data_IF_946913838431
#
_entry.id   IF_946913838431
#
_cell.length_a   1.000
_cell.length_b   1.000
_cell.length_c   1.000
_cell.angle_alpha   90.00
_cell.angle_beta   90.00
_cell.angle_gamma   90.00
#
_symmetry.space_group_name_H-M   'P 1'
#
loop_
_entity.id
_entity.type
_entity.pdbx_description
1 polymer ?
#
# COMPACT_ATOMS: atom_id res chain seq x y z
N UNK A 1 21.50 -37.02 7.51
CA UNK A 1 21.22 -35.22 6.72
C UNK A 1 20.76 -34.08 7.06
N UNK A 2 21.19 -33.50 6.99
CA UNK A 2 20.36 -32.13 7.53
C UNK A 2 18.66 -32.03 6.96
N UNK A 3 17.81 -31.72 8.02
CA UNK A 3 16.48 -31.33 7.12
C UNK A 3 16.47 -30.51 5.89
N UNK A 4 15.58 -30.50 5.43
CA UNK A 4 15.41 -28.84 4.21
C UNK A 4 13.70 -28.67 4.25
N UNK A 5 14.03 -27.32 3.70
CA UNK A 5 12.68 -26.42 4.11
C UNK A 5 11.31 -27.35 3.46
N UNK A 6 11.68 -27.71 2.25
CA UNK A 6 10.92 -29.00 1.21
C UNK A 6 10.44 -30.12 2.49
N UNK A 7 11.79 -30.63 3.02
CA UNK A 7 10.88 -31.67 3.79
C UNK A 7 9.78 -31.32 4.76
N UNK A 8 9.72 -30.35 5.53
CA UNK A 8 9.16 -29.79 6.19
C UNK A 8 7.51 -29.63 5.52
N UNK A 9 7.46 -28.83 4.45
CA UNK A 9 6.68 -28.68 4.04
C UNK A 9 5.90 -29.61 3.55
N UNK A 10 6.55 -30.72 3.01
CA UNK A 10 5.51 -31.76 2.53
C UNK A 10 5.02 -32.78 3.58
N UNK A 11 5.50 -32.56 4.52
CA UNK A 11 5.25 -33.62 5.73
C UNK A 11 3.92 -32.65 6.39
N UNK A 12 4.05 -31.45 6.68
CA UNK A 12 2.97 -30.19 7.14
C UNK A 12 1.31 -30.53 5.98
N UNK A 13 1.98 -30.99 4.56
CA UNK A 13 0.58 -31.20 3.33
C UNK A 13 0.34 -32.46 3.50
N UNK A 14 0.59 -33.48 4.41
CA UNK A 14 0.49 -34.89 4.50
C UNK A 14 -0.65 -35.07 5.89
N UNK A 15 -1.90 -35.40 5.15
CA UNK A 15 -3.03 -35.11 6.44
C UNK A 15 -2.97 -36.52 7.13
N UNK A 16 -1.68 -37.27 7.12
CA UNK A 16 -1.91 -39.11 7.26
C UNK A 16 -1.70 -39.20 8.93
N UNK A 17 -1.12 -37.70 9.77
CA UNK A 17 -0.91 -37.87 11.02
C UNK A 17 -1.13 -36.90 12.06
N UNK A 18 -2.08 -36.18 12.19
CA UNK A 18 -2.57 -34.87 12.70
C UNK A 18 -1.47 -35.10 14.18
N UNK A 19 -1.18 -36.07 14.80
CA UNK A 19 -0.49 -35.49 15.95
C UNK A 19 0.74 -35.27 15.81
N UNK A 20 1.20 -35.89 14.86
CA UNK A 20 2.85 -35.13 14.60
C UNK A 20 2.99 -33.95 13.95
N UNK A 21 2.08 -33.46 13.23
CA UNK A 21 2.21 -31.88 12.79
C UNK A 21 1.84 -31.32 13.72
N UNK A 22 0.92 -31.51 15.13
CA UNK A 22 1.00 -30.75 16.35
C UNK A 22 2.15 -30.70 17.41
N UNK A 23 3.06 -31.92 16.94
CA UNK A 23 3.91 -31.89 17.38
C UNK A 23 5.35 -31.03 17.09
N UNK A 24 5.44 -30.93 15.97
CA UNK A 24 6.35 -30.27 15.43
C UNK A 24 5.57 -28.47 15.51
N UNK A 25 4.45 -28.54 14.94
CA UNK A 25 4.21 -26.96 15.44
C UNK A 25 4.27 -26.60 16.63
N UNK A 26 4.20 -27.81 17.65
CA UNK A 26 4.89 -27.16 19.09
C UNK A 26 6.00 -26.76 19.24
N UNK A 27 6.93 -27.72 18.77
CA UNK A 27 8.65 -27.26 18.66
C UNK A 27 8.87 -25.68 17.74
N UNK A 28 8.25 -25.57 16.60
CA UNK A 28 8.34 -24.02 16.15
C UNK A 28 8.28 -23.11 16.50
N UNK A 29 6.91 -23.62 17.30
CA UNK A 29 6.37 -22.29 18.29
C UNK A 29 7.50 -21.91 19.36
N UNK A 30 7.82 -22.80 19.84
CA UNK A 30 8.37 -23.07 21.02
C UNK A 30 9.95 -22.16 20.82
N UNK A 31 10.72 -22.65 19.72
CA UNK A 31 11.33 -22.11 18.96
C UNK A 31 11.45 -20.51 18.58
N UNK A 32 10.40 -20.10 17.66
CA UNK A 32 9.57 -19.15 17.58
C UNK A 32 9.82 -17.89 18.95
N UNK A 33 9.50 -18.23 20.15
CA UNK A 33 8.73 -17.88 21.22
C UNK A 33 10.78 -17.53 21.62
N UNK A 34 11.23 -18.64 21.93
CA UNK A 34 12.85 -18.43 22.22
C UNK A 34 13.49 -17.32 21.64
N UNK A 35 13.42 -17.88 19.96
CA UNK A 35 14.08 -16.72 19.39
C UNK A 35 13.60 -14.64 19.84
N UNK A 36 12.68 -14.72 19.79
CA UNK A 36 11.77 -13.40 20.43
C UNK A 36 11.94 -12.90 21.48
N UNK A 37 11.72 -13.83 22.41
CA UNK A 37 11.45 -13.34 23.78
C UNK A 37 13.14 -13.31 24.76
N UNK A 38 13.96 -14.80 24.26
CA UNK A 38 15.40 -14.76 25.09
C UNK A 38 15.91 -14.73 24.20
N UNK A 39 16.32 -14.30 23.00
CA UNK A 39 17.39 -14.16 22.18
C UNK A 39 17.29 -13.10 21.53
N UNK A 40 16.35 -12.39 20.89
CA UNK A 40 16.66 -11.11 20.03
C UNK A 40 16.45 -9.98 21.23
N UNK A 41 15.27 -9.87 21.82
CA UNK A 41 14.90 -9.05 22.42
C UNK A 41 15.62 -8.53 23.98
N UNK A 42 16.32 -9.60 24.23
CA UNK A 42 17.55 -9.54 25.27
C UNK A 42 18.49 -8.83 25.17
N UNK A 43 19.29 -8.66 24.01
CA UNK A 43 20.08 -7.82 23.23
C UNK A 43 19.38 -6.66 22.58
N UNK A 44 19.36 -5.51 22.95
CA UNK A 44 18.54 -4.22 22.48
C UNK A 44 19.10 -3.42 21.65
N UNK A 45 20.36 -3.82 21.58
CA UNK A 45 20.90 -2.86 20.02
C UNK A 45 21.06 -4.13 18.84
N UNK A 46 20.83 -5.12 19.29
CA UNK A 46 20.59 -6.47 17.77
C UNK A 46 19.66 -6.19 17.80
N UNK A 47 18.74 -6.12 19.02
CA UNK A 47 17.18 -6.55 18.29
C UNK A 47 16.61 -4.81 17.55
N UNK A 48 17.51 -3.46 17.80
CA UNK A 48 17.01 -2.38 16.96
C UNK A 48 17.81 -2.44 15.63
N UNK A 49 18.50 -2.88 15.47
CA UNK A 49 19.80 -2.66 14.52
C UNK A 49 19.50 -3.55 13.28
N UNK A 50 19.93 -5.22 14.09
CA UNK A 50 19.66 -6.35 12.93
C UNK A 50 18.86 -7.11 13.84
N UNK A 51 17.53 -7.24 13.98
CA UNK A 51 17.30 -8.36 14.73
C UNK A 51 16.65 -9.38 13.97
N UNK A 52 16.52 -10.42 14.89
CA UNK A 52 16.99 -11.83 14.34
C UNK A 52 15.60 -12.22 13.29
N UNK A 53 14.64 -12.16 12.81
CA UNK A 53 13.35 -11.51 11.86
C UNK A 53 13.55 -10.89 11.16
N UNK A 54 14.02 -11.04 9.67
CA UNK A 54 13.80 -10.08 8.60
C UNK A 54 12.34 -9.03 8.91
N UNK A 55 12.55 -7.95 8.54
CA UNK A 55 11.40 -7.40 8.74
C UNK A 55 10.52 -6.90 9.59
N UNK A 56 11.05 -7.51 10.99
CA UNK A 56 9.97 -7.92 12.42
C UNK A 56 8.42 -8.94 11.55
N UNK A 57 9.28 -10.02 10.96
CA UNK A 57 8.10 -10.32 10.23
C UNK A 57 7.14 -11.33 11.31
N UNK A 58 7.79 -11.60 12.44
CA UNK A 58 7.20 -12.37 13.52
C UNK A 58 6.08 -11.24 14.46
N UNK A 59 6.33 -9.87 14.43
CA UNK A 59 5.60 -8.88 14.75
C UNK A 59 4.34 -9.30 14.28
N UNK A 60 4.25 -9.04 12.85
CA UNK A 60 3.15 -9.04 11.96
C UNK A 60 2.51 -10.14 12.46
N UNK A 61 3.17 -11.48 11.98
CA UNK A 61 2.87 -12.88 12.15
C UNK A 61 1.43 -13.03 13.95
N UNK A 62 1.64 -12.43 14.92
CA UNK A 62 1.28 -12.10 15.96
C UNK A 62 0.02 -11.66 15.82
N UNK A 63 0.17 -10.14 15.68
CA UNK A 63 -0.61 -9.10 15.87
C UNK A 63 -1.65 -9.53 14.38
N UNK A 64 -1.66 -10.29 13.54
CA UNK A 64 -2.69 -10.71 12.22
C UNK A 64 -3.51 -11.97 12.80
N UNK A 65 -3.11 -12.67 14.00
CA UNK A 65 -3.68 -13.49 14.55
C UNK A 65 -4.09 -13.26 15.73
N UNK A 66 -4.28 -11.90 16.32
CA UNK A 66 -4.98 -11.57 17.42
C UNK A 66 -4.32 -11.80 18.83
N UNK A 67 -2.75 -11.84 18.50
CA UNK A 67 -2.35 -11.45 19.61
C UNK A 67 -2.18 -10.62 20.57
N UNK A 68 -2.37 -10.45 21.72
CA UNK A 68 -2.68 -8.84 22.26
C UNK A 68 -1.45 -8.52 22.67
N UNK A 69 -0.98 -7.37 22.91
CA UNK A 69 -0.02 -6.27 23.38
C UNK A 69 0.96 -7.35 24.39
N UNK A 70 0.53 -8.08 25.23
CA UNK A 70 0.80 -9.02 26.47
C UNK A 70 1.71 -10.21 26.15
N UNK A 71 1.04 -10.66 24.48
CA UNK A 71 1.94 -11.54 23.84
C UNK A 71 2.87 -11.34 22.99
N UNK A 72 3.37 -9.89 22.84
CA UNK A 72 4.60 -9.64 21.88
C UNK A 72 5.74 -9.49 22.75
N UNK A 73 7.04 -9.70 21.96
CA UNK A 73 8.43 -8.65 22.61
C UNK A 73 8.11 -7.61 22.32
N UNK A 74 7.91 -6.76 23.83
CA UNK A 74 7.22 -5.49 24.53
C UNK A 74 8.88 -4.79 23.65
N UNK A 75 9.80 -5.22 23.78
CA UNK A 75 11.18 -4.12 23.50
C UNK A 75 11.25 -4.19 21.77
N UNK A 76 10.57 -5.34 21.01
CA UNK A 76 11.05 -5.22 19.84
C UNK A 76 9.46 -5.33 19.17
N UNK A 77 8.57 -4.69 19.94
CA UNK A 77 7.25 -4.18 19.43
C UNK A 77 7.95 -2.52 19.46
N UNK A 78 8.19 -1.94 20.62
CA UNK A 78 8.56 -0.77 20.92
C UNK A 78 9.38 0.24 19.60
N UNK A 79 10.66 -0.48 19.81
CA UNK A 79 11.22 -0.58 18.64
C UNK A 79 10.15 -0.13 17.13
N UNK A 80 9.37 -1.12 16.66
CA UNK A 80 9.17 -1.31 15.96
C UNK A 80 7.74 0.44 15.91
N UNK A 81 7.33 0.69 16.74
CA UNK A 81 6.42 2.28 17.15
C UNK A 81 7.40 2.86 16.94
N UNK A 82 8.33 3.40 17.53
CA UNK A 82 9.04 4.24 17.97
C UNK A 82 9.83 4.11 16.18
N UNK A 83 10.11 3.92 15.34
CA UNK A 83 10.01 3.93 14.19
C UNK A 83 9.53 4.16 13.21
N UNK A 84 7.97 3.71 13.22
CA UNK A 84 7.08 4.34 12.83
C UNK A 84 6.64 5.71 12.99
N UNK A 85 6.62 6.23 14.02
CA UNK A 85 6.56 7.73 15.15
C UNK A 85 7.79 9.01 14.41
N UNK A 86 8.95 7.74 14.22
CA UNK A 86 10.00 8.91 14.09
C UNK A 86 10.21 9.17 12.47
N UNK A 87 9.35 7.70 11.70
CA UNK A 87 9.45 8.37 10.63
C UNK A 87 8.30 9.82 9.73
N UNK A 88 6.87 8.89 10.87
CA UNK A 88 6.17 10.35 10.62
C UNK A 88 6.58 11.38 10.85
N UNK A 89 7.44 11.62 11.93
CA UNK A 89 8.05 12.84 11.97
C UNK A 89 9.14 13.33 11.33
N UNK A 90 9.26 12.72 10.06
CA UNK A 90 10.46 12.98 9.15
C UNK A 90 11.96 12.95 9.75
N UNK A 91 12.00 12.06 10.61
CA UNK A 91 13.30 11.44 11.69
C UNK A 91 13.97 10.74 11.16
N UNK A 92 15.32 10.42 11.27
CA UNK A 92 16.18 9.98 10.51
C UNK A 92 15.46 7.97 11.03
N UNK A 93 15.87 7.18 10.12
CA UNK A 93 15.54 5.65 10.80
C UNK A 93 16.39 4.67 10.40
N UNK A 94 16.35 3.67 11.19
CA UNK A 94 17.60 2.84 10.91
C UNK A 94 17.00 2.29 9.77
N UNK A 95 15.90 1.46 9.32
CA UNK A 95 14.94 0.98 8.22
C UNK A 95 14.17 2.02 8.03
N UNK A 96 13.33 2.10 6.45
CA UNK A 96 11.99 1.98 6.37
C UNK A 96 10.75 1.19 6.42
N UNK A 97 9.98 1.64 8.11
CA UNK A 97 8.99 0.70 8.23
C UNK A 97 7.38 0.51 7.09
N UNK A 98 7.95 0.07 6.00
CA UNK A 98 6.98 -0.97 5.06
C UNK A 98 6.41 -1.67 5.34
N UNK A 99 5.29 -2.04 5.17
CA UNK A 99 4.29 -2.76 5.11
C UNK A 99 4.03 -3.39 7.22
N UNK A 100 4.46 -2.45 7.49
CA UNK A 100 4.96 -2.79 9.34
C UNK A 100 3.24 -2.69 10.11
N UNK A 101 3.15 -3.26 11.11
CA UNK A 101 1.61 -3.23 11.90
C UNK A 101 1.78 -3.10 13.20
N UNK A 102 0.90 -2.15 13.68
CA UNK A 102 0.55 -1.33 14.62
C UNK A 102 -1.00 -1.83 15.51
N UNK A 103 -0.78 -1.89 16.25
CA UNK A 103 -2.36 -1.95 17.59
C UNK A 103 -3.15 -0.27 16.94
N UNK A 104 -4.67 -0.37 16.94
CA UNK A 104 -5.13 0.41 16.70
C UNK A 104 -4.68 1.84 17.36
N UNK A 105 -4.97 1.42 18.54
CA UNK A 105 -4.66 2.60 19.50
C UNK A 105 -3.23 3.37 19.56
N UNK A 106 -2.35 2.78 19.31
CA UNK A 106 -0.91 2.83 19.31
C UNK A 106 -0.51 3.62 17.84
N UNK A 107 -1.15 3.35 16.46
CA UNK A 107 -1.59 4.23 15.34
C UNK A 107 -1.91 5.30 15.90
N UNK A 108 -3.29 5.36 16.75
CA UNK A 108 -4.30 6.75 16.39
C UNK A 108 -3.08 7.86 17.61
N UNK A 109 -2.10 7.35 18.26
CA UNK A 109 -1.32 7.80 19.44
C UNK A 109 -0.14 8.61 19.09
N UNK A 110 -0.14 7.99 17.93
CA UNK A 110 1.45 8.56 16.81
C UNK A 110 0.69 9.71 15.90
N UNK A 111 -0.26 9.16 14.98
CA UNK A 111 -0.55 10.28 13.90
C UNK A 111 -1.83 11.08 14.41
N UNK A 112 -2.49 11.32 15.80
CA UNK A 112 -3.88 11.65 16.02
C UNK A 112 -3.45 11.87 17.55
N UNK A 113 -2.27 12.19 18.02
CA UNK A 113 -2.03 13.04 19.43
C UNK A 113 -3.06 14.07 19.67
N UNK A 114 -3.78 13.69 21.42
CA UNK A 114 -4.25 14.43 21.59
C UNK A 114 -5.77 13.66 21.83
N UNK A 115 -6.05 13.59 20.23
CA UNK A 115 -7.66 12.73 20.45
C UNK A 115 -7.79 11.17 19.80
N UNK A 116 -6.73 10.06 20.07
CA UNK A 116 -6.53 9.35 19.97
C UNK A 116 -7.37 8.22 21.04
N UNK A 117 -7.51 8.57 22.20
CA UNK A 117 -8.60 8.16 22.80
C UNK A 117 -9.78 8.07 22.82
N UNK A 118 -10.56 9.28 22.17
CA UNK A 118 -11.49 9.35 21.87
C UNK A 118 -11.91 8.51 20.09
N UNK A 119 -10.72 8.74 19.75
CA UNK A 119 -10.60 8.27 18.15
C UNK A 119 -10.90 6.27 17.85
N UNK A 120 -9.74 6.01 19.30
CA UNK A 120 -9.79 4.85 19.34
C UNK A 120 -11.69 4.09 20.07
N UNK A 121 -11.63 4.75 20.89
CA UNK A 121 -13.18 4.63 21.73
C UNK A 121 -14.37 4.48 19.96
N UNK A 122 -14.56 5.51 19.63
CA UNK A 122 -15.33 5.62 18.46
C UNK A 122 -15.47 4.72 17.69
N UNK A 123 -13.93 4.57 17.18
CA UNK A 123 -13.59 3.31 15.80
C UNK A 123 -13.86 1.73 16.21
N UNK A 124 -13.82 1.95 17.65
CA UNK A 124 -14.31 0.14 18.49
C UNK A 124 -15.48 0.29 18.62
N UNK A 125 -16.27 1.21 18.81
CA UNK A 125 -18.12 1.14 18.56
C UNK A 125 -18.81 1.56 17.34
N UNK A 126 -18.12 1.63 16.20
CA UNK A 126 -18.53 1.86 14.67
C UNK A 126 -19.40 3.52 15.24
N UNK A 127 -18.78 4.22 16.17
CA UNK A 127 -19.41 5.91 16.12
C UNK A 127 -18.64 6.54 14.80
N UNK A 128 -19.23 6.46 13.56
CA UNK A 128 -18.36 6.92 12.33
C UNK A 128 -18.45 8.83 12.45
N UNK A 129 -19.76 9.20 12.59
CA UNK A 129 -20.26 10.53 12.68
C UNK A 129 -19.51 11.20 13.67
N UNK A 130 -18.97 11.02 14.71
CA UNK A 130 -17.94 11.22 16.16
C UNK A 130 -16.55 11.43 15.23
N UNK A 131 -16.42 10.25 14.68
CA UNK A 131 -14.93 9.83 14.30
C UNK A 131 -14.75 10.88 12.59
N UNK A 132 -15.81 11.21 12.29
CA UNK A 132 -15.75 12.05 10.75
C UNK A 132 -15.34 13.32 11.17
N UNK A 133 -16.37 13.96 12.10
CA UNK A 133 -16.58 15.14 12.97
C UNK A 133 -14.96 15.05 13.55
N UNK A 134 -14.45 14.67 14.16
CA UNK A 134 -13.18 14.39 14.96
C UNK A 134 -12.02 15.01 13.36
N UNK A 135 -11.61 14.01 12.74
CA UNK A 135 -10.57 13.95 11.34
C UNK A 135 -10.93 14.98 10.53
N UNK A 136 -12.51 15.59 10.20
CA UNK A 136 -12.63 16.97 9.78
C UNK A 136 -12.62 17.86 10.02
N UNK A 137 -12.39 18.02 11.57
CA UNK A 137 -11.73 18.99 12.83
C UNK A 137 -10.55 19.04 12.10
N UNK A 138 -9.79 18.37 12.23
CA UNK A 138 -7.88 18.40 11.69
C UNK A 138 -7.78 18.84 10.87
N UNK A 139 -8.22 18.50 9.73
CA UNK A 139 -7.93 18.56 8.35
C UNK A 139 -8.54 20.28 8.28
N UNK A 140 -9.70 20.95 8.70
CA UNK A 140 -9.70 22.24 8.31
C UNK A 140 -9.53 22.80 9.20
N UNK A 141 -9.38 22.64 10.45
CA UNK A 141 -9.01 23.56 11.29
C UNK A 141 -7.60 23.73 12.33
N UNK A 142 -6.88 22.52 12.25
CA UNK A 142 -5.57 21.99 12.63
C UNK A 142 -4.58 22.37 11.78
N UNK A 143 -5.03 22.30 10.14
CA UNK A 143 -4.08 22.60 9.33
C UNK A 143 -3.33 21.19 9.04
N UNK A 144 -3.60 20.00 9.38
CA UNK A 144 -3.34 18.75 8.99
C UNK A 144 -3.37 18.17 7.68
N UNK A 145 -2.24 17.61 7.10
CA UNK A 145 -2.38 17.41 5.57
C UNK A 145 -2.31 15.95 5.36
N UNK A 146 -3.75 15.24 5.67
CA UNK A 146 -4.27 13.60 4.95
C UNK A 146 -5.55 14.04 4.20
N UNK A 147 -5.50 12.89 3.97
CA UNK A 147 -6.41 12.21 3.30
C UNK A 147 -7.68 11.22 3.47
N UNK A 148 -8.76 10.08 3.93
CA UNK A 148 -9.17 9.06 4.08
C UNK A 148 -10.57 8.60 3.25
N UNK A 149 -10.65 7.45 3.53
CA UNK A 149 -11.73 6.81 3.02
C UNK A 149 -12.28 5.88 4.26
N UNK A 150 -12.96 5.79 4.23
CA UNK A 150 -13.99 4.82 4.81
C UNK A 150 -14.89 3.61 3.75
N UNK A 151 -14.41 2.36 4.07
CA UNK A 151 -15.29 1.62 2.92
C UNK A 151 -15.85 0.68 3.98
N UNK A 152 -16.13 0.51 4.94
CA UNK A 152 -17.49 -0.29 5.86
C UNK A 152 -16.50 -1.34 6.52
N UNK A 153 -15.15 -2.21 6.24
CA UNK A 153 -14.52 -2.89 7.54
C UNK A 153 -13.24 -1.90 7.20
N UNK A 154 -12.59 -1.01 6.45
CA UNK A 154 -11.55 -0.96 6.23
C UNK A 154 -11.13 1.01 6.56
N UNK A 155 -10.51 1.83 7.29
CA UNK A 155 -10.40 3.05 7.23
C UNK A 155 -9.29 3.83 6.82
N UNK A 156 -8.59 3.89 5.55
CA UNK A 156 -7.60 3.95 4.70
C UNK A 156 -7.04 5.66 4.54
N UNK A 157 -6.02 5.82 5.14
CA UNK A 157 -5.05 7.02 5.05
C UNK A 157 -4.15 7.03 3.93
N UNK A 158 -4.35 8.40 3.37
CA UNK A 158 -2.80 8.79 3.14
C UNK A 158 -2.13 9.90 3.51
N UNK A 159 -1.03 9.81 4.32
CA UNK A 159 0.10 10.73 4.82
C UNK A 159 1.13 11.03 3.69
N UNK A 160 1.08 12.34 3.12
CA UNK A 160 2.14 12.69 2.24
C UNK A 160 1.94 11.01 0.95
N UNK A 161 2.88 10.34 0.53
CA UNK A 161 2.70 9.44 -0.26
C UNK A 161 2.61 7.76 0.58
N UNK A 162 1.92 7.99 1.80
CA UNK A 162 1.91 6.85 2.37
C UNK A 162 0.91 6.81 2.32
N UNK A 163 0.47 5.09 2.32
CA UNK A 163 -1.12 4.60 2.57
C UNK A 163 -0.95 3.85 4.09
N UNK A 164 -1.66 3.89 5.07
CA UNK A 164 -2.05 3.51 6.01
C UNK A 164 -3.62 2.73 5.89
N UNK A 165 -3.59 1.41 6.59
CA UNK A 165 -5.01 1.03 6.12
C UNK A 165 -5.37 0.43 7.81
N UNK A 166 -6.62 0.78 8.43
CA UNK A 166 -6.78 0.41 9.58
C UNK A 166 -8.05 -0.76 9.37
N UNK A 167 -7.47 -2.29 9.74
CA UNK A 167 -8.31 -3.06 10.03
C UNK A 167 -9.17 -3.48 11.22
N UNK A 168 -10.70 -2.42 10.85
CA UNK A 168 -11.20 -2.13 12.04
C UNK A 168 -11.78 -3.21 12.82
N UNK A 169 -12.28 -4.09 12.29
CA UNK A 169 -12.42 -5.34 13.54
C UNK A 169 -11.82 -6.23 14.34
N UNK A 170 -10.12 -6.24 13.23
CA UNK A 170 -9.49 -6.83 13.90
C UNK A 170 -8.53 -5.82 14.77
N UNK A 171 -8.18 -4.45 14.95
CA UNK A 171 -8.37 -3.37 15.66
C UNK A 171 -6.56 -3.63 15.24
N UNK A 172 -6.17 -3.84 14.41
CA UNK A 172 -4.30 -3.37 14.19
C UNK A 172 -4.71 -2.41 12.75
N UNK A 173 -3.24 -1.45 12.31
CA UNK A 173 -3.43 -0.96 11.55
C UNK A 173 -1.61 -1.61 10.65
N UNK A 174 -2.04 -1.34 9.29
CA UNK A 174 -0.65 -1.55 8.41
C UNK A 174 -0.47 -0.14 8.27
N UNK A 175 0.73 -0.16 7.96
CA UNK A 175 1.52 1.14 7.94
C UNK A 175 2.07 1.09 6.67
N UNK A 176 2.16 2.27 6.06
CA UNK A 176 2.73 2.32 5.00
C UNK A 176 3.09 1.09 4.15
N UNK A 177 1.88 0.44 3.28
CA UNK A 177 1.92 -0.16 3.08
C UNK A 177 2.14 -0.21 0.90
N UNK A 178 2.62 -0.97 1.20
CA UNK A 178 3.40 -1.40 -0.27
C UNK A 178 3.27 -2.82 -1.05
N UNK A 179 4.15 -3.65 -0.24
CA UNK A 179 3.88 -5.03 -0.63
C UNK A 179 3.23 -5.82 -0.16
N UNK A 180 2.56 -5.61 0.76
CA UNK A 180 1.38 -6.48 1.48
C UNK A 180 0.46 -6.70 1.02
N UNK A 181 -0.65 -8.19 0.48
CA UNK A 181 -1.31 -8.55 -0.44
C UNK A 181 -2.79 -8.11 0.19
N UNK A 182 -3.52 -7.80 -0.73
CA UNK A 182 -4.34 -6.89 -0.91
C UNK A 182 -5.98 -7.97 -0.54
N UNK A 183 -6.27 -8.18 1.11
CA UNK A 183 -6.95 -9.20 1.21
C UNK A 183 -8.45 -9.78 0.68
N UNK A 184 -8.79 -8.37 0.18
CA UNK A 184 -10.30 -8.29 -0.18
C UNK A 184 -10.55 -7.22 -1.35
N UNK A 185 -11.85 -7.46 -2.65
CA UNK A 185 -11.82 -6.62 -3.28
C UNK A 185 -12.39 -5.19 -2.75
N UNK A 186 -13.01 -4.82 -1.77
CA UNK A 186 -13.39 -3.97 -1.44
C UNK A 186 -12.03 -3.00 -0.68
N UNK A 187 -11.43 -3.48 -0.29
CA UNK A 187 -10.05 -2.62 0.23
C UNK A 187 -9.20 -2.37 -0.51
N UNK A 188 -8.97 -2.76 -2.26
CA UNK A 188 -8.81 -2.62 -3.74
C UNK A 188 -9.54 -1.62 -3.96
N UNK A 189 -10.91 -1.67 -3.97
CA UNK A 189 -12.07 -0.24 -4.17
C UNK A 189 -11.87 0.76 -3.74
N UNK A 190 -11.17 0.37 -2.35
CA UNK A 190 -11.40 1.91 -1.51
C UNK A 190 -9.78 2.51 -1.69
N UNK A 191 -8.98 1.68 -2.23
CA UNK A 191 -7.29 2.46 -2.41
C UNK A 191 -7.57 2.83 -3.77
N UNK A 192 -8.21 2.48 -4.71
CA UNK A 192 -8.20 2.97 -6.16
C UNK A 192 -9.39 4.79 -5.87
N UNK A 193 -10.52 4.01 -4.82
CA UNK A 193 -11.18 5.37 -4.84
C UNK A 193 -10.58 6.65 -4.07
N UNK A 194 -10.12 6.25 -3.43
CA UNK A 194 -9.07 7.30 -2.68
C UNK A 194 -8.26 7.92 -3.82
N UNK A 195 -7.27 6.93 -4.70
CA UNK A 195 -6.65 7.55 -5.58
C UNK A 195 -6.82 8.29 -6.42
N UNK A 196 -8.19 7.85 -7.54
CA UNK A 196 -8.76 8.44 -8.19
C UNK A 196 -9.41 9.52 -7.73
N UNK A 197 -9.70 9.86 -6.48
CA UNK A 197 -10.84 10.72 -6.00
C UNK A 197 -9.48 12.78 -5.72
N UNK A 198 -8.37 11.83 -5.55
CA UNK A 198 -7.25 12.95 -5.49
C UNK A 198 -6.99 13.06 -7.26
N UNK A 199 -6.48 12.53 -8.01
CA UNK A 199 -5.50 12.72 -8.95
C UNK A 199 -6.30 12.80 -10.64
N UNK A 200 -7.49 12.03 -10.49
CA UNK A 200 -8.32 11.85 -11.32
C UNK A 200 -9.88 11.88 -10.89
N UNK A 201 -10.59 13.38 -10.61
CA UNK A 201 -12.07 12.81 -9.94
C UNK A 201 -12.81 12.93 -11.11
N UNK A 202 -12.77 12.27 -12.61
CA UNK A 202 -13.52 12.47 -13.06
C UNK A 202 -13.39 11.10 -13.90
N UNK A 203 -12.92 10.49 -13.23
CA UNK A 203 -13.10 8.57 -13.26
C UNK A 203 -14.21 8.17 -12.56
N UNK A 204 -14.71 7.70 -13.40
CA UNK A 204 -15.75 6.76 -12.75
C UNK A 204 -15.48 5.12 -12.54
N UNK A 205 -16.32 4.79 -11.13
CA UNK A 205 -16.10 3.69 -10.46
C UNK A 205 -17.12 3.03 -10.30
N UNK A 206 -16.55 1.48 -10.61
CA UNK A 206 -17.82 0.70 -10.73
C UNK A 206 -17.29 -0.76 -9.52
N UNK A 207 -17.73 -0.92 -8.74
CA UNK A 207 -17.38 -1.80 -8.09
C UNK A 207 -18.01 -3.24 -8.29
N UNK A 208 -17.58 -4.64 -8.44
CA UNK A 208 -18.29 -5.99 -9.15
C UNK A 208 -18.20 -6.46 -7.77
N UNK A 209 -18.83 -6.48 -6.26
CA UNK A 209 -18.29 -7.26 -5.30
C UNK A 209 -17.70 -9.07 -5.35
N UNK A 210 -18.11 -9.50 -6.92
CA UNK A 210 -18.09 -11.09 -6.99
C UNK A 210 -16.84 -11.43 -7.80
N UNK A 211 -15.89 -10.48 -8.16
CA UNK A 211 -14.94 -9.93 -9.54
C UNK A 211 -14.04 -9.25 -9.21
N UNK A 212 -14.28 -8.06 -9.32
CA UNK A 212 -13.49 -7.19 -9.83
C UNK A 212 -13.55 -5.60 -9.80
N UNK A 213 -12.62 -4.66 -9.48
CA UNK A 213 -12.86 -3.39 -9.65
C UNK A 213 -13.41 -2.79 -11.26
N UNK A 214 -13.90 -2.05 -11.04
CA UNK A 214 -13.98 -1.03 -12.84
C UNK A 214 -13.65 0.01 -12.48
N UNK A 215 -12.45 0.66 -13.12
CA UNK A 215 -12.30 1.90 -13.14
C UNK A 215 -12.20 2.35 -15.00
N UNK A 216 -13.52 3.25 -14.49
CA UNK A 216 -13.47 4.15 -16.48
C UNK A 216 -13.06 5.20 -16.57
N UNK A 217 -12.04 6.09 -17.38
CA UNK A 217 -11.60 7.24 -17.73
C UNK A 217 -11.99 7.76 -19.19
N UNK A 218 -12.49 8.42 -19.13
CA UNK A 218 -13.05 9.41 -20.40
C UNK A 218 -11.93 9.55 -21.09
N UNK A 219 -11.55 10.09 -22.29
CA UNK A 219 -10.73 11.33 -22.82
C UNK A 219 -11.89 11.78 -24.30
N UNK A 220 -11.82 12.54 -24.24
CA UNK A 220 -13.00 13.84 -24.52
C UNK A 220 -12.41 13.82 -26.17
N UNK A 221 -13.34 13.66 -27.20
CA UNK A 221 -12.83 13.94 -28.77
C UNK A 221 -12.14 14.93 -29.12
N UNK A 222 -12.28 16.29 -28.54
CA UNK A 222 -11.74 17.54 -28.70
C UNK A 222 -10.15 17.14 -28.57
N UNK A 223 -9.57 16.47 -27.54
CA UNK A 223 -8.63 16.06 -26.93
C UNK A 223 -7.82 15.49 -28.05
N UNK A 224 -8.34 14.39 -28.47
CA UNK A 224 -8.03 13.32 -29.49
C UNK A 224 -7.95 13.93 -30.92
N UNK A 225 -8.98 14.94 -31.23
CA UNK A 225 -8.80 15.43 -32.57
C UNK A 225 -7.98 16.23 -32.55
N UNK A 226 -7.59 16.79 -31.50
CA UNK A 226 -6.42 17.45 -31.34
C UNK A 226 -4.75 16.97 -31.43
N UNK A 227 -4.92 15.99 -31.60
CA UNK A 227 -3.77 14.77 -31.79
C UNK A 227 -3.23 15.08 -33.49
N UNK A 228 -2.32 15.25 -33.94
CA UNK A 228 -1.95 15.39 -35.26
C UNK A 228 -1.48 14.43 -36.15
N UNK A 229 -2.13 13.74 -36.78
CA UNK A 229 -2.08 12.11 -37.19
C UNK A 229 -0.83 11.88 -37.88
N UNK A 230 0.13 12.83 -38.60
CA UNK A 230 1.25 13.32 -39.27
C UNK A 230 2.29 13.08 -38.21
N UNK A 231 2.94 12.13 -38.81
CA UNK A 231 4.62 11.99 -37.08
C UNK A 231 5.15 12.51 -38.03
N UNK A 232 5.81 13.38 -39.17
CA UNK A 232 6.20 14.02 -40.00
C UNK A 232 6.20 15.47 -39.45
N UNK A 233 5.39 16.03 -38.62
CA UNK A 233 4.94 17.57 -38.02
C UNK A 233 5.68 17.25 -36.69
N UNK A 234 6.24 18.56 -35.99
CA UNK A 234 6.73 18.59 -35.10
C UNK A 234 5.67 18.55 -34.23
N UNK A 235 6.22 18.04 -32.88
CA UNK A 235 5.32 17.97 -31.61
C UNK A 235 5.11 19.23 -31.06
N UNK A 236 4.27 19.79 -31.25
CA UNK A 236 4.25 21.55 -30.72
C UNK A 236 3.60 21.26 -29.10
N UNK A 237 2.83 20.12 -28.93
CA UNK A 237 1.54 19.87 -27.70
C UNK A 237 2.40 19.04 -26.69
N UNK A 238 2.61 19.30 -25.24
CA UNK A 238 2.83 18.37 -24.39
C UNK A 238 1.63 17.59 -24.60
N UNK A 239 0.63 17.10 -24.86
CA UNK A 239 -0.46 16.25 -25.32
C UNK A 239 -0.14 15.41 -26.05
N UNK A 240 0.71 15.69 -27.15
CA UNK A 240 0.86 15.26 -28.48
C UNK A 240 2.38 14.40 -28.21
N UNK A 241 2.85 14.32 -27.81
CA UNK A 241 4.35 14.28 -27.21
C UNK A 241 3.85 12.64 -26.09
N UNK A 242 2.33 12.92 -25.37
CA UNK A 242 2.52 11.77 -24.69
C UNK A 242 1.60 10.38 -25.40
N UNK A 243 0.77 10.87 -26.15
CA UNK A 243 0.02 10.30 -26.69
C UNK A 243 0.73 9.52 -27.83
N UNK A 244 1.60 10.46 -28.57
CA UNK A 244 2.60 9.60 -29.26
C UNK A 244 4.03 8.72 -28.69
N UNK A 245 4.44 8.71 -27.66
CA UNK A 245 5.95 8.16 -27.18
C UNK A 245 5.30 7.02 -25.81
N UNK A 246 4.23 7.97 -25.06
CA UNK A 246 3.88 7.13 -23.99
C UNK A 246 2.65 6.56 -23.52
N UNK A 247 1.45 6.67 -24.33
CA UNK A 247 0.17 6.74 -23.64
C UNK A 247 0.43 4.74 -24.10
N UNK A 248 0.66 4.46 -25.39
CA UNK A 248 1.04 2.97 -25.82
C UNK A 248 2.06 2.25 -24.63
N UNK A 249 2.78 2.39 -24.31
CA UNK A 249 3.75 2.20 -22.98
C UNK A 249 2.79 2.19 -21.50
N UNK A 250 2.27 3.15 -20.91
CA UNK A 250 1.70 2.98 -20.72
C UNK A 250 0.13 2.20 -20.02
N UNK A 251 -0.04 2.09 -21.08
CA UNK A 251 -1.22 1.15 -20.86
C UNK A 251 -0.80 -0.50 -21.52
N UNK A 252 0.45 -0.48 -21.96
CA UNK A 252 1.20 -2.18 -21.66
C UNK A 252 1.33 -2.08 -20.25
N UNK A 253 2.09 -1.31 -19.29
CA UNK A 253 2.04 -1.22 -18.16
C UNK A 253 0.91 -1.68 -17.16
N UNK A 254 -0.22 -0.86 -17.40
CA UNK A 254 -1.51 -1.46 -16.96
C UNK A 254 -1.89 -2.94 -17.17
N UNK A 255 -1.64 -2.92 -18.10
CA UNK A 255 -2.30 -4.56 -18.49
C UNK A 255 -1.23 -5.80 -17.43
N UNK A 256 -0.43 -5.25 -16.75
CA UNK A 256 0.11 -6.29 -16.27
C UNK A 256 -0.42 -6.24 -14.52
N UNK A 257 -0.94 -4.88 -14.36
CA UNK A 257 -1.83 -5.06 -12.98
C UNK A 257 -3.60 -5.03 -13.54
N UNK A 258 -3.77 -4.86 -14.63
CA UNK A 258 -5.11 -5.52 -14.68
C UNK A 258 -5.50 -6.64 -15.21
N UNK A 259 -6.74 -7.08 -15.29
CA UNK A 259 -7.00 -8.54 -15.41
C UNK A 259 -7.53 -8.39 -16.90
N UNK A 260 -8.19 -7.61 -17.17
CA UNK A 260 -8.27 -6.61 -18.88
C UNK A 260 -8.25 -5.41 -18.65
N UNK A 261 -8.02 -4.99 -20.04
CA UNK A 261 -8.25 -3.86 -20.48
C UNK A 261 -9.06 -3.48 -21.50
N UNK A 262 -10.12 -2.75 -21.70
CA UNK A 262 -10.87 -2.30 -22.52
C UNK A 262 -10.83 -1.26 -23.06
N UNK A 263 -10.36 -0.74 -24.76
CA UNK A 263 -10.46 0.46 -24.67
C UNK A 263 -11.58 0.95 -26.01
N UNK A 264 -12.55 1.64 -25.78
CA UNK A 264 -13.79 1.51 -26.81
C UNK A 264 -13.89 3.14 -26.88
N UNK A 265 -14.35 3.39 -27.97
CA UNK A 265 -15.07 4.85 -28.36
C UNK A 265 -16.71 4.58 -28.79
N UNK A 266 -17.33 5.86 -27.53
CA UNK A 266 -18.30 6.62 -27.48
C UNK A 266 -19.59 6.76 -28.69
N UNK A 267 -20.66 6.72 -28.76
CA UNK A 267 -20.71 8.14 -29.71
C UNK A 267 -20.72 9.03 -29.89
N UNK A 268 -20.06 9.54 -29.17
CA UNK A 268 -19.76 11.39 -29.53
C UNK A 268 -18.14 11.07 -29.80
N UNK A 269 -17.46 9.78 -30.12
CA UNK A 269 -16.49 9.98 -30.23
C UNK A 269 -14.99 10.12 -29.41
N UNK A 270 -15.59 9.90 -27.93
CA UNK A 270 -14.62 9.85 -26.75
C UNK A 270 -14.20 8.79 -26.62
N UNK A 271 -12.94 8.24 -26.24
CA UNK A 271 -11.78 7.11 -25.77
C UNK A 271 -12.35 7.13 -24.68
N UNK A 272 -13.27 5.62 -23.83
CA UNK A 272 -13.36 4.91 -23.04
C UNK A 272 -12.28 4.18 -22.78
N UNK A 273 -11.54 4.42 -21.44
CA UNK A 273 -10.49 3.29 -21.03
C UNK A 273 -11.20 2.80 -20.04
N UNK A 274 -11.53 1.19 -19.50
CA UNK A 274 -11.90 0.90 -18.75
C UNK A 274 -10.67 -0.38 -18.21
N UNK A 275 -10.78 -0.50 -17.05
CA UNK A 275 -9.81 -0.70 -16.47
C UNK A 275 -10.31 -1.67 -15.59
N UNK A 276 -9.88 -3.41 -15.93
CA UNK A 276 -11.10 -4.26 -15.08
C UNK A 276 -9.71 -5.08 -13.78
N UNK A 277 -9.67 -4.51 -12.81
CA UNK A 277 -8.99 -4.95 -11.71
C UNK A 277 -9.57 -5.83 -10.78
N UNK A 278 -8.68 -7.12 -10.21
CA UNK A 278 -9.03 -8.27 -9.26
C UNK A 278 -7.96 -8.49 -8.24
N UNK A 279 -8.34 -8.79 -7.46
CA UNK A 279 -7.76 -8.91 -6.34
C UNK A 279 -6.50 -10.22 -6.38
N UNK A 280 -6.78 -11.28 -7.27
CA UNK A 280 -6.34 -12.25 -7.82
C UNK A 280 -5.26 -11.49 -8.64
N UNK A 281 -4.05 -10.40 -8.10
CA UNK A 281 -2.85 -10.31 -9.08
C UNK A 281 -2.74 -11.75 -9.63
N UNK A 282 -2.41 -12.01 -11.06
CA UNK A 282 -1.48 -12.85 -12.15
C UNK A 282 0.26 -12.24 -11.34
N UNK A 283 0.40 -13.06 -10.22
CA UNK A 283 1.45 -12.72 -9.21
C UNK A 283 2.68 -12.99 -10.73
N UNK A 284 3.00 -12.71 -11.25
CA UNK A 284 3.75 -12.69 -12.48
C UNK A 284 5.20 -12.88 -11.87
N UNK A 285 5.33 -14.32 -10.97
CA UNK A 285 6.89 -14.73 -10.37
C UNK A 285 7.32 -15.63 -11.55
N UNK A 286 7.18 -15.01 -13.29
CA UNK A 286 7.68 -15.31 -14.13
C UNK A 286 8.89 -15.27 -14.60
N UNK A 287 9.65 -16.10 -14.97
CA UNK A 287 11.65 -16.24 -15.56
C UNK A 287 11.53 -15.89 -16.75
N UNK A 288 10.26 -14.99 -17.15
CA UNK A 288 10.84 -15.67 -18.80
C UNK A 288 10.55 -13.53 -19.65
N UNK A 289 10.92 -12.47 -18.34
CA UNK A 289 11.11 -11.08 -19.27
C UNK A 289 12.47 -10.42 -18.70
N UNK A 290 13.70 -11.23 -19.72
CA UNK A 290 14.60 -10.58 -19.73
C UNK A 290 15.27 -9.04 -19.35
N UNK A 291 14.16 -8.07 -19.29
CA UNK A 291 13.74 -6.64 -18.66
C UNK A 291 13.49 -6.66 -16.85
N UNK A 292 13.29 -7.60 -16.38
CA UNK A 292 12.46 -8.36 -15.27
C UNK A 292 13.52 -7.87 -13.75
N UNK A 293 13.49 -6.69 -13.03
CA UNK A 293 14.59 -7.12 -11.65
C UNK A 293 13.68 -7.58 -10.72
N UNK A 294 12.48 -8.62 -10.90
CA UNK A 294 12.23 -9.70 -10.17
C UNK A 294 11.49 -8.69 -9.01
N UNK A 295 11.22 -9.05 -7.72
CA UNK A 295 11.02 -8.61 -6.21
C UNK A 295 11.29 -7.09 -6.29
N UNK A 296 12.37 -6.28 -7.06
CA UNK A 296 13.09 -5.14 -6.58
C UNK A 296 12.45 -3.96 -7.12
N UNK A 297 11.19 -4.28 -7.76
CA UNK A 297 10.60 -2.85 -8.35
C UNK A 297 9.93 -2.41 -7.15
N UNK A 298 10.46 -2.18 -6.18
CA UNK A 298 9.69 -0.90 -5.09
C UNK A 298 9.50 0.13 -5.30
N UNK A 299 8.10 0.56 -4.54
CA UNK A 299 7.72 1.90 -4.87
C UNK A 299 8.64 3.29 -4.68
N UNK A 300 9.96 2.75 -4.71
CA UNK A 300 10.81 4.14 -4.89
C UNK A 300 11.36 3.99 -6.81
N UNK A 301 11.34 2.78 -7.18
CA UNK A 301 11.80 2.72 -8.35
C UNK A 301 10.46 3.28 -9.75
N UNK A 302 9.43 3.48 -9.22
CA UNK A 302 7.78 3.79 -9.82
C UNK A 302 8.33 5.65 -9.57
N UNK A 303 8.47 5.75 -8.56
CA UNK A 303 8.28 7.22 -8.14
C UNK A 303 10.18 7.83 -8.84
N UNK A 304 10.85 7.29 -8.92
CA UNK A 304 12.51 7.02 -9.31
C UNK A 304 11.91 7.44 -10.87
N UNK A 305 11.50 6.62 -11.40
CA UNK A 305 10.52 6.40 -13.24
C UNK A 305 9.88 7.63 -13.23
N UNK A 306 8.76 7.86 -12.66
CA UNK A 306 8.07 8.68 -12.38
C UNK A 306 8.53 10.53 -12.51
N UNK A 307 9.94 10.30 -11.70
CA UNK A 307 10.67 11.80 -10.77
C UNK A 307 11.64 12.00 -12.55
N UNK A 308 12.12 10.80 -13.19
CA UNK A 308 13.05 11.14 -14.32
C UNK A 308 11.53 11.42 -15.71
N UNK A 309 11.16 11.10 -15.82
CA UNK A 309 10.03 10.90 -17.14
C UNK A 309 9.11 11.89 -16.59
N UNK A 310 8.23 12.57 -15.60
CA UNK A 310 8.18 14.12 -15.22
C UNK A 310 9.16 15.14 -15.99
N UNK A 311 8.61 15.96 -16.50
CA UNK A 311 9.31 17.07 -17.19
C UNK A 311 9.31 17.89 -16.37
N UNK A 312 10.71 18.30 -15.85
CA UNK A 312 10.84 19.04 -15.08
C UNK A 312 9.89 20.84 -15.45
N UNK A 313 9.12 21.40 -14.33
CA UNK A 313 8.06 22.33 -14.08
C UNK A 313 8.84 23.90 -14.41
N UNK A 314 8.64 24.57 -15.29
CA UNK A 314 9.01 25.74 -15.61
C UNK A 314 9.25 26.34 -14.70
N UNK A 315 9.04 26.44 -13.85
CA UNK A 315 8.46 27.26 -12.69
C UNK A 315 8.51 26.01 -11.37
N UNK A 316 9.26 26.24 -10.02
CA UNK A 316 8.97 25.86 -8.98
C UNK A 316 7.28 25.54 -8.30
N UNK A 317 6.80 24.22 -8.31
CA UNK A 317 5.52 23.68 -8.30
C UNK A 317 4.81 23.94 -6.60
N UNK A 318 5.81 24.30 -5.82
CA UNK A 318 5.53 25.25 -4.52
C UNK A 318 5.28 27.16 -4.51
N UNK A 319 6.03 27.66 -5.42
CA UNK A 319 5.93 29.16 -4.97
C UNK A 319 5.72 29.72 -6.54
N UNK A 320 5.51 28.89 -7.54
CA UNK A 320 5.05 29.63 -9.02
C UNK A 320 5.96 30.65 -9.20
N UNK A 321 7.16 31.04 -9.08
CA UNK A 321 7.70 32.21 -9.10
C UNK A 321 9.30 31.93 -9.59
N UNK A 322 10.09 31.20 -8.97
CA UNK A 322 11.35 30.87 -9.95
C UNK A 322 11.31 29.58 -10.67
N UNK A 323 12.32 29.06 -11.31
CA UNK A 323 12.54 27.59 -11.84
C UNK A 323 12.92 27.29 -10.83
N UNK A 324 13.20 25.79 -10.55
CA UNK A 324 14.00 25.00 -9.54
C UNK A 324 15.47 24.93 -10.01
N UNK A 325 15.80 24.95 -8.73
CA UNK A 325 17.37 25.11 -8.81
C UNK A 325 18.30 23.69 -9.69
N UNK A 326 19.24 23.79 -10.49
CA UNK A 326 19.80 22.43 -10.44
C UNK A 326 20.30 21.66 -9.67
#
# INVERSE_FOLDING_TARGET
>A
MPLKPEHIKNFLNDESEPKFTSEVLTFLTQRLHELCFDECQIDRIACTLQPKCSRRFLLKLRIKNNLTSEDLPKFCYSVQKGTIEREFRNKTVVYKPFDSFLFLVDFLDIFFHGDYRKLNKFISFKKWKETFDILDDRINNRNENFKYLFTGDYLIFKFDERIHIIYINEKYVLCNANRENIPSLELLAGICQLYFSLYFPEAKFNLNPSKLVEIGVKIPYDVLSSLKEDPSIPIDSKTDKYFRNLFGEDIDVLTQYCEEVHLQMDPNQNLNIILLISNQSKNYFGKENPQWKGDKVGYKSLHQYIRTHKPKPNLCEACRKKPPYE
#
